data_IF_843586415342
#
_entry.id   IF_843586415342
#
_cell.length_a   1.000
_cell.length_b   1.000
_cell.length_c   1.000
_cell.angle_alpha   90.00
_cell.angle_beta   90.00
_cell.angle_gamma   90.00
#
_symmetry.space_group_name_H-M   'P 1'
#
loop_
_entity.id
_entity.type
_entity.pdbx_description
1 polymer ?
#
# COMPACT_ATOMS: atom_id res chain seq x y z
N UNK A 1 -0.74 -13.55 5.21
CA UNK A 1 -1.61 -12.56 3.80
C UNK A 1 -1.58 -12.90 2.79
N UNK A 2 -2.27 -12.94 2.04
CA UNK A 2 -2.13 -13.22 0.53
C UNK A 2 -2.70 -11.67 0.02
N UNK A 3 -1.56 -10.59 -0.04
CA UNK A 3 -2.35 -9.25 -1.13
C UNK A 3 -0.99 -8.69 -1.93
N UNK A 4 -1.17 -8.39 -2.98
CA UNK A 4 -0.16 -7.74 -4.10
C UNK A 4 0.33 -6.40 -3.87
N UNK A 5 1.36 -6.51 -3.59
CA UNK A 5 1.44 -5.20 -3.38
C UNK A 5 2.53 -4.45 -4.53
N UNK A 6 2.24 -2.73 -4.86
CA UNK A 6 2.62 -2.18 -5.51
C UNK A 6 3.33 -0.79 -5.41
N UNK A 7 4.84 -0.07 -5.40
CA UNK A 7 5.52 1.13 -4.85
C UNK A 7 4.78 1.81 -5.89
N UNK A 8 4.24 2.90 -5.43
CA UNK A 8 3.79 4.32 -6.30
C UNK A 8 5.19 4.45 -7.06
N UNK A 9 6.49 4.31 -6.53
CA UNK A 9 7.71 4.60 -7.17
C UNK A 9 9.00 3.80 -6.26
N UNK A 10 10.00 4.06 -7.01
CA UNK A 10 11.24 2.94 -6.12
C UNK A 10 11.71 3.64 -4.70
N UNK A 11 12.09 2.86 -3.75
CA UNK A 11 11.90 3.10 -2.66
C UNK A 11 10.70 3.53 -1.53
N UNK A 12 9.26 3.64 -2.14
CA UNK A 12 8.48 3.68 -1.35
C UNK A 12 8.08 2.59 -0.26
N UNK A 13 8.85 1.66 -0.30
CA UNK A 13 8.95 0.87 1.12
C UNK A 13 8.09 -0.87 1.32
N UNK A 14 7.60 -0.75 0.00
CA UNK A 14 6.97 -1.84 -0.54
C UNK A 14 7.64 -3.26 -0.02
N UNK A 15 8.84 -3.63 -0.40
CA UNK A 15 9.31 -4.68 0.59
C UNK A 15 9.51 -4.72 2.00
N UNK A 16 9.89 -3.57 2.34
CA UNK A 16 9.73 -3.77 3.88
C UNK A 16 8.15 -4.08 4.30
N UNK A 17 7.02 -3.16 3.53
CA UNK A 17 5.62 -3.43 4.26
C UNK A 17 5.42 -5.47 3.50
N UNK A 18 6.38 -5.85 2.27
CA UNK A 18 5.40 -7.26 1.85
C UNK A 18 6.51 -8.50 3.24
N UNK A 19 7.43 -7.90 3.81
CA UNK A 19 7.46 -8.62 4.79
C UNK A 19 6.94 -8.56 6.03
N UNK A 20 6.88 -7.65 6.27
CA UNK A 20 5.46 -7.13 7.31
C UNK A 20 4.09 -7.94 7.40
N UNK A 21 4.04 -7.73 5.92
CA UNK A 21 2.84 -8.62 6.18
C UNK A 21 2.80 -10.00 5.37
N UNK A 22 3.82 -10.39 5.54
CA UNK A 22 4.44 -12.13 4.99
C UNK A 22 3.68 -12.69 3.76
N UNK A 23 3.94 -11.72 2.65
CA UNK A 23 3.52 -11.76 1.45
C UNK A 23 4.61 -11.51 0.12
N UNK A 24 4.35 -12.85 -0.41
CA UNK A 24 5.66 -12.97 -1.43
C UNK A 24 5.94 -11.87 -3.13
N UNK A 25 4.15 -11.06 -3.05
CA UNK A 25 3.23 -10.45 -4.01
C UNK A 25 3.84 -9.36 -4.02
N UNK A 26 5.16 -8.79 -4.30
CA UNK A 26 5.77 -7.53 -4.09
C UNK A 26 5.92 -7.45 -5.55
N UNK A 27 5.48 -6.57 -6.60
CA UNK A 27 5.76 -6.00 -7.90
C UNK A 27 6.37 -4.76 -8.26
N UNK A 28 7.14 -4.47 -6.96
CA UNK A 28 8.50 -3.30 -7.15
C UNK A 28 7.43 -1.98 -7.25
N UNK A 29 7.73 -1.30 -7.99
CA UNK A 29 7.44 0.36 -8.26
C UNK A 29 6.63 0.38 -9.71
N UNK A 30 5.76 1.25 -9.49
CA UNK A 30 5.16 1.77 -10.57
C UNK A 30 6.05 2.17 -11.57
N UNK A 31 5.76 1.87 -12.73
CA UNK A 31 6.04 2.93 -14.13
C UNK A 31 5.00 3.15 -15.06
N UNK A 32 5.37 3.80 -15.96
CA UNK A 32 4.39 4.54 -16.95
C UNK A 32 3.50 3.45 -17.99
N UNK A 33 4.67 2.56 -17.79
CA UNK A 33 4.76 0.84 -18.65
C UNK A 33 4.11 0.03 -18.07
N UNK A 34 3.96 0.18 -16.66
CA UNK A 34 3.06 -1.15 -15.75
C UNK A 34 1.65 -1.19 -17.13
N UNK A 35 1.65 -2.17 -17.03
CA UNK A 35 0.46 -2.43 -17.97
C UNK A 35 -0.08 -3.43 -16.50
N UNK A 36 -1.43 -4.09 -17.29
CA UNK A 36 -2.71 -4.44 -16.51
C UNK A 36 -2.08 -5.24 -15.43
N UNK A 37 -2.31 -4.86 -14.30
CA UNK A 37 -2.12 -5.65 -12.66
C UNK A 37 -2.98 -6.45 -12.49
N UNK A 38 -2.94 -8.27 -12.99
CA UNK A 38 -3.30 -9.16 -12.59
C UNK A 38 -3.21 -10.02 -11.09
N UNK A 39 -4.13 -9.25 -10.12
CA UNK A 39 -4.24 -9.95 -8.58
C UNK A 39 -4.84 -11.15 -8.61
N UNK A 40 -5.18 -11.63 -9.11
CA UNK A 40 -5.63 -13.33 -9.13
C UNK A 40 -6.86 -13.30 -7.67
N UNK A 41 -7.76 -12.22 -7.70
CA UNK A 41 -8.59 -11.98 -6.47
C UNK A 41 -7.79 -11.97 -5.43
N UNK A 42 -6.90 -11.20 -5.35
CA UNK A 42 -5.90 -10.73 -4.15
C UNK A 42 -5.79 -9.56 -3.98
N UNK A 43 -6.07 -8.67 -3.12
CA UNK A 43 -5.81 -7.48 -2.55
C UNK A 43 -4.83 -6.55 -3.21
N UNK A 44 -5.12 -5.20 -3.70
CA UNK A 44 -4.37 -4.27 -4.42
C UNK A 44 -3.82 -3.29 -3.32
N UNK A 45 -2.82 -3.39 -2.80
CA UNK A 45 -2.35 -2.26 -1.91
C UNK A 45 -1.34 -1.26 -2.78
N UNK A 46 -1.60 -0.30 -2.42
CA UNK A 46 -0.11 0.98 -3.64
C UNK A 46 0.19 1.15 -1.78
N UNK A 47 1.50 1.67 -2.25
CA UNK A 47 2.86 1.81 -0.65
C UNK A 47 3.14 3.35 -1.60
N UNK A 48 2.98 4.47 -0.78
CA UNK A 48 4.36 5.43 -0.99
C UNK A 48 4.64 5.79 0.08
N UNK A 49 5.59 7.17 0.01
CA UNK A 49 6.14 7.78 1.24
C UNK A 49 5.35 9.32 1.63
N UNK A 50 5.09 9.56 2.60
CA UNK A 50 4.52 11.06 2.53
C UNK A 50 5.19 11.81 2.61
N UNK A 51 6.15 12.55 1.15
CA UNK A 51 7.28 12.86 0.81
C UNK A 51 6.26 13.98 -0.34
N UNK A 52 6.38 15.35 -0.45
CA UNK A 52 5.73 15.94 -1.82
C UNK A 52 6.18 15.37 -3.31
N UNK A 53 7.45 14.93 -3.39
CA UNK A 53 7.43 14.36 -4.87
C UNK A 53 6.98 12.87 -4.39
N UNK A 54 6.91 11.93 -3.46
CA UNK A 54 6.37 10.88 -3.63
C UNK A 54 4.72 10.98 -3.73
N UNK A 55 3.92 11.93 -3.08
CA UNK A 55 2.37 11.93 -3.29
C UNK A 55 2.39 12.66 -4.83
N UNK A 56 3.24 13.39 -5.44
CA UNK A 56 2.68 13.57 -7.36
C UNK A 56 3.08 12.22 -8.03
N UNK A 57 4.42 11.12 -7.38
CA UNK A 57 4.20 9.60 -8.03
C UNK A 57 2.73 9.27 -7.50
N UNK A 58 2.17 8.79 -6.40
CA UNK A 58 1.19 8.47 -5.86
C UNK A 58 -0.12 9.01 -6.81
N UNK A 59 -0.07 10.06 -6.68
CA UNK A 59 -1.30 10.37 -8.42
C UNK A 59 -1.49 9.75 -9.89
N UNK A 60 0.15 9.42 -10.29
CA UNK A 60 0.37 9.04 -11.51
C UNK A 60 0.03 7.30 -11.27
N UNK A 61 0.66 7.37 -10.46
CA UNK A 61 0.44 5.48 -10.43
C UNK A 61 -1.07 5.15 -10.28
N UNK A 62 -2.14 6.12 -9.22
CA UNK A 62 -3.56 5.64 -9.21
C UNK A 62 -4.20 5.91 -10.21
N UNK A 63 -3.78 7.09 -11.17
CA UNK A 63 -4.37 7.67 -12.29
C UNK A 63 -4.32 6.55 -13.30
N UNK A 64 -3.25 6.00 -13.88
CA UNK A 64 -2.95 4.96 -14.55
C UNK A 64 -3.68 3.88 -14.23
N UNK A 65 -3.71 3.37 -13.20
CA UNK A 65 -4.04 1.57 -12.70
C UNK A 65 -5.75 2.00 -12.96
N UNK A 66 -6.34 2.99 -12.26
CA UNK A 66 -7.99 3.18 -12.32
C UNK A 66 -8.17 3.47 -13.36
N UNK A 67 -7.62 4.03 -14.58
CA UNK A 67 -7.70 4.19 -15.95
C UNK A 67 -7.61 2.76 -16.80
N UNK A 68 -6.89 1.75 -15.87
CA UNK A 68 -6.76 0.35 -17.13
C UNK A 68 -7.50 -0.62 -15.92
N UNK A 69 -8.56 0.11 -15.04
CA UNK A 69 -9.65 -1.33 -14.55
C UNK A 69 -9.07 -1.76 -13.48
N UNK A 70 -7.89 -1.30 -12.68
CA UNK A 70 -7.32 -2.11 -11.54
C UNK A 70 -8.26 -1.61 -10.22
N UNK A 71 -8.85 -2.24 -9.61
CA UNK A 71 -9.33 -2.12 -8.08
C UNK A 71 -8.08 -2.10 -7.17
N UNK A 72 -7.91 -1.01 -6.71
CA UNK A 72 -7.06 -0.33 -5.46
C UNK A 72 -7.59 -0.39 -4.40
N UNK A 73 -7.19 -1.97 -3.29
CA UNK A 73 -7.85 -2.25 -1.98
C UNK A 73 -7.65 -0.99 -0.96
N UNK A 74 -6.07 -0.99 -1.09
CA UNK A 74 -5.72 0.13 0.57
C UNK A 74 -4.58 1.08 -0.60
N UNK A 75 -4.71 2.51 -0.60
CA UNK A 75 -3.05 3.05 0.04
C UNK A 75 -2.24 3.43 1.02
N UNK A 76 -1.17 2.57 1.21
CA UNK A 76 -0.17 2.65 2.38
C UNK A 76 0.67 3.89 2.47
N UNK A 77 0.33 4.69 3.31
CA UNK A 77 1.33 5.72 3.40
C UNK A 77 2.13 5.62 3.75
N UNK A 78 3.39 5.33 3.74
CA UNK A 78 4.93 5.39 5.00
C UNK A 78 5.11 7.07 4.98
N UNK A 79 5.44 7.06 6.08
CA UNK A 79 5.97 8.11 6.92
C UNK A 79 7.57 8.07 6.38
N UNK A 80 8.02 9.36 5.56
CA UNK A 80 9.83 9.53 5.56
C UNK A 80 10.40 9.69 6.46
N UNK A 81 9.71 10.28 7.85
CA UNK A 81 10.36 10.69 8.75
C UNK A 81 9.49 10.89 10.17
N UNK A 82 10.40 11.06 11.32
CA UNK A 82 9.53 11.68 12.40
C UNK A 82 8.43 12.75 12.73
N UNK A 83 8.46 13.47 11.47
CA UNK A 83 7.52 15.25 11.50
C UNK A 83 6.20 14.57 11.33
N UNK A 84 5.74 15.92 10.74
CA UNK A 84 4.08 15.30 10.38
C UNK A 84 4.26 15.67 8.93
N UNK A 85 3.11 14.88 7.95
CA UNK A 85 2.94 14.85 7.03
C UNK A 85 2.97 16.01 6.39
N UNK A 86 3.86 16.16 5.01
CA UNK A 86 3.21 17.93 4.67
C UNK A 86 2.31 17.85 3.82
N UNK A 87 1.88 19.52 4.33
CA UNK A 87 0.54 19.92 3.57
C UNK A 87 -0.02 19.16 2.16
N UNK A 88 1.45 19.25 1.21
CA UNK A 88 1.14 19.22 -0.04
C UNK A 88 0.69 17.49 -0.70
N UNK A 89 1.29 17.02 0.63
CA UNK A 89 1.23 15.44 0.21
C UNK A 89 0.00 15.27 0.71
N UNK A 90 -1.02 15.76 1.72
CA UNK A 90 -1.87 15.26 2.61
C UNK A 90 -3.20 15.69 1.20
N UNK A 91 -2.72 17.10 0.84
CA UNK A 91 -3.43 17.52 -0.49
C UNK A 91 -3.42 16.48 -1.63
N UNK A 92 -2.38 16.05 -2.07
CA UNK A 92 -2.60 15.12 -3.30
C UNK A 92 -3.19 13.79 -2.82
N UNK A 93 -2.80 12.67 -1.29
CA UNK A 93 -3.65 12.14 -0.67
C UNK A 93 -5.30 12.28 -0.86
N UNK A 94 -5.93 13.31 -0.34
CA UNK A 94 -7.11 13.59 -0.90
C UNK A 94 -7.83 13.50 -1.80
N UNK A 95 -6.67 13.74 -2.89
CA UNK A 95 -7.17 14.07 -4.61
C UNK A 95 -7.24 12.59 -4.90
N UNK A 96 -7.23 11.38 -4.41
CA UNK A 96 -7.12 10.06 -4.93
C UNK A 96 -7.95 8.70 -3.79
N UNK A 97 -8.18 9.88 -2.77
CA UNK A 97 -9.05 9.02 -2.03
C UNK A 97 -10.24 8.37 -2.27
N UNK A 98 -11.15 9.00 -3.12
CA UNK A 98 -12.60 7.75 -4.01
C UNK A 98 -12.04 7.01 -4.85
N UNK A 99 -10.86 7.23 -5.04
CA UNK A 99 -10.20 5.94 -6.21
C UNK A 99 -9.49 4.52 -5.32
N UNK A 100 -9.64 4.93 -4.24
CA UNK A 100 -8.81 3.60 -3.35
C UNK A 100 -9.64 3.33 -2.08
N UNK A 101 -9.78 1.81 -2.00
CA UNK A 101 -10.82 1.45 -1.10
C UNK A 101 -10.47 2.15 0.63
N UNK A 102 -8.71 2.64 0.45
CA UNK A 102 -9.13 3.02 2.32
C UNK A 102 -7.42 3.72 2.40
N UNK A 103 -6.95 4.99 2.66
CA UNK A 103 -6.06 5.68 2.90
C UNK A 103 -5.65 5.16 4.56
N UNK A 104 -4.41 4.27 4.44
CA UNK A 104 -3.70 3.80 6.16
C UNK A 104 -2.28 4.08 5.94
N UNK A 105 -2.27 5.35 7.05
CA UNK A 105 -1.04 6.24 7.04
C UNK A 105 0.15 5.00 8.63
N UNK A 106 0.87 4.40 8.19
CA UNK A 106 1.98 3.98 8.73
C UNK A 106 3.20 4.66 8.87
N UNK A 107 3.15 5.20 10.48
CA UNK A 107 3.73 5.86 11.31
C UNK A 107 5.67 5.43 10.80
N UNK A 108 6.63 6.30 11.03
CA UNK A 108 7.87 6.30 10.95
C UNK A 108 8.41 5.33 12.40
N UNK A 109 9.12 4.40 11.68
CA UNK A 109 9.84 3.53 12.66
C UNK A 109 11.53 3.63 12.75
N UNK A 110 12.11 3.90 13.76
CA UNK A 110 13.13 3.79 13.52
C UNK A 110 14.30 2.91 13.33
N UNK A 111 13.82 1.83 14.02
CA UNK A 111 13.93 0.41 14.25
C UNK A 111 14.06 -0.28 13.07
N UNK A 112 13.19 0.25 11.82
CA UNK A 112 13.17 -0.24 10.02
C UNK A 112 14.16 0.71 9.20
N UNK A 113 14.34 1.47 9.72
CA UNK A 113 15.42 2.18 8.63
C UNK A 113 16.81 1.72 8.66
N UNK A 114 17.51 0.98 9.76
CA UNK A 114 18.32 0.74 9.99
C UNK A 114 18.61 -1.35 9.83
N UNK A 115 17.22 -2.23 9.75
CA UNK A 115 17.14 -3.34 9.77
C UNK A 115 17.24 -3.35 7.94
N UNK A 116 17.64 -4.81 7.27
CA UNK A 116 17.68 -5.35 7.00
C UNK A 116 16.02 -5.38 6.11
N UNK A 117 16.02 -6.05 5.28
CA UNK A 117 14.30 -6.12 4.78
C UNK A 117 13.56 -7.16 5.15
N UNK A 118 15.02 -8.22 5.32
CA UNK A 118 14.46 -9.78 5.30
C UNK A 118 14.45 -9.73 6.70
N UNK A 119 14.74 -8.82 7.44
CA UNK A 119 14.40 -8.88 9.02
C UNK A 119 13.25 -7.48 9.79
N UNK A 120 12.62 -7.15 8.77
CA UNK A 120 12.00 -5.99 8.93
C UNK A 120 10.26 -6.52 10.13
N UNK A 121 10.39 -7.76 10.12
CA UNK A 121 9.85 -9.07 10.59
C UNK A 121 9.93 -8.69 12.28
N UNK A 122 11.19 -8.80 12.61
CA UNK A 122 12.06 -9.28 13.53
C UNK A 122 12.43 -7.60 14.20
N UNK A 123 11.56 -6.47 13.90
CA UNK A 123 11.98 -5.35 14.20
C UNK A 123 10.48 -5.13 15.09
N UNK A 124 10.84 -4.65 16.30
CA UNK A 124 9.67 -4.17 17.30
C UNK A 124 9.08 -3.02 16.91
N UNK A 125 7.93 -3.48 16.76
CA UNK A 125 6.87 -2.38 15.96
C UNK A 125 6.58 -1.40 17.24
N UNK A 126 6.31 -0.16 17.24
CA UNK A 126 5.35 1.12 18.30
C UNK A 126 3.96 0.50 17.95
N UNK A 127 3.47 0.19 19.28
CA UNK A 127 1.44 0.29 19.18
C UNK A 127 1.14 1.07 18.00
N UNK A 128 1.54 2.38 17.36
CA UNK A 128 0.81 2.53 16.26
C UNK A 128 0.96 2.21 15.37
N UNK A 129 2.32 1.59 15.14
CA UNK A 129 2.49 1.04 13.79
C UNK A 129 2.39 -0.33 13.78
N UNK A 130 2.08 -1.54 14.81
CA UNK A 130 1.41 -2.13 15.11
C UNK A 130 -0.48 -2.06 14.72
N UNK A 131 -0.83 -1.24 15.27
CA UNK A 131 -2.16 -0.69 15.16
C UNK A 131 -2.37 -0.30 13.35
N UNK A 132 -1.97 0.48 12.72
CA UNK A 132 -1.64 0.51 11.10
C UNK A 132 -1.65 -0.69 10.57
N UNK A 133 -0.60 -1.74 10.57
CA UNK A 133 -0.68 -2.91 10.19
C UNK A 133 -1.44 -4.04 10.11
N UNK A 134 -2.45 -3.72 11.68
CA UNK A 134 -3.66 -4.51 12.09
C UNK A 134 -4.53 -4.08 10.95
N UNK A 135 -4.92 -2.47 10.57
CA UNK A 135 -5.71 -1.83 9.56
C UNK A 135 -5.33 -2.13 8.45
N UNK A 136 -4.43 -2.60 7.97
CA UNK A 136 -4.19 -2.60 6.34
C UNK A 136 -4.76 -4.64 6.30
N UNK A 137 -4.00 -4.89 7.37
CA UNK A 137 -4.99 -6.41 7.83
C UNK A 137 -5.72 -6.70 7.12
N UNK A 138 -7.47 -5.51 8.12
CA UNK A 138 -8.58 -5.62 7.77
C UNK A 138 -9.53 -5.49 6.76
N UNK A 139 -8.30 -4.33 5.93
CA UNK A 139 -8.81 -4.02 4.56
C UNK A 139 -8.44 -4.89 3.37
N UNK A 140 -7.67 -6.02 3.70
CA UNK A 140 -7.03 -7.16 2.65
C UNK A 140 -8.51 -8.20 2.95
N UNK A 141 -8.36 -8.58 4.13
CA UNK A 141 -9.98 -9.87 4.29
C UNK A 141 -10.83 -8.84 3.94
N UNK A 142 -11.33 -7.86 4.48
CA UNK A 142 -12.57 -8.04 3.58
C UNK A 142 -12.66 -7.16 2.02
N UNK A 143 -12.07 -6.79 1.39
CA UNK A 143 -11.93 -7.42 -0.09
C UNK A 143 -11.68 -8.94 -0.25
N UNK A 144 -11.37 -9.45 0.39
CA UNK A 144 -10.79 -10.90 0.02
C UNK A 144 -12.44 -11.62 0.10
N UNK A 145 -13.20 -11.29 0.79
CA UNK A 145 -14.78 -11.92 1.44
C UNK A 145 -15.02 -11.08 0.40
N UNK A 146 -15.44 -10.26 -0.23
CA UNK A 146 -16.33 -9.57 -1.22
C UNK A 146 -15.84 -9.76 -2.80
N UNK A 147 -14.62 -10.54 -3.11
CA UNK A 147 -14.62 -11.41 -4.29
C UNK A 147 -14.87 -12.96 -4.36
N UNK A 148 -15.10 -13.70 -2.71
CA UNK A 148 -15.67 -14.73 -3.11
C UNK A 148 -17.04 -15.27 -3.15
N UNK A 149 -17.69 -13.93 -2.01
CA UNK A 149 -19.12 -13.90 -2.08
C UNK A 149 -19.86 -13.98 -3.80
N UNK A 150 -19.16 -12.69 -4.66
CA UNK A 150 -19.60 -12.76 -5.84
C UNK A 150 -19.76 -14.11 -6.93
N UNK A 151 -18.43 -15.02 -6.23
CA UNK A 151 -18.58 -16.14 -7.01
C UNK A 151 -20.14 -17.33 -6.45
N UNK A 152 -20.75 -17.07 -6.09
CA UNK A 152 -21.64 -18.25 -5.42
C UNK A 152 -23.15 -17.80 -5.83
N UNK A 153 -23.41 -16.79 -6.36
CA UNK A 153 -24.56 -16.33 -7.03
C UNK A 153 -24.62 -16.55 -8.96
N UNK A 154 -23.88 -17.12 -8.95
CA UNK A 154 -23.81 -17.88 -10.55
C UNK A 154 -23.28 -19.59 -10.43
N UNK A 155 -24.60 -20.27 -10.05
CA UNK A 155 -24.52 -21.53 -10.07
C UNK A 155 -26.54 -21.92 -10.32
#
# INVERSE_FOLDING_TARGET
MDAVLLGCHGGAGTSTLATLLGTPWDLGGYTPQTQRIETFGRPLLLVTRDSAPASARTVEAVTGLSGSGAAISCLVVIADGSGPEPREAAVRFRLVEDRVGRIVRFPFVAGLRYADTADADKVRLPRKAERALAEIREVCAATGSAASDTKGREE
#
